data_IF_693564956077
#
_entry.id   IF_693564956077
#
_cell.length_a   1.000
_cell.length_b   1.000
_cell.length_c   1.000
_cell.angle_alpha   90.00
_cell.angle_beta   90.00
_cell.angle_gamma   90.00
#
_symmetry.space_group_name_H-M   'P 1'
#
loop_
_entity.id
_entity.type
_entity.pdbx_description
1 polymer ?
#
# COMPACT_ATOMS: atom_id res chain seq x y z
N UNK A 1 -3.61 -5.43 10.66
CA UNK A 1 -4.36 -4.55 11.09
C UNK A 1 -5.30 -3.69 9.78
N UNK A 2 -6.27 -2.94 10.60
CA UNK A 2 -7.56 -2.37 10.84
C UNK A 2 -7.27 -0.74 10.20
N UNK A 3 -8.16 -0.16 9.68
CA UNK A 3 -7.80 1.41 9.75
C UNK A 3 -9.42 2.21 10.29
N UNK A 4 -9.13 3.44 10.95
CA UNK A 4 -9.72 3.80 11.39
C UNK A 4 -9.91 5.46 10.63
N UNK A 5 -11.11 6.12 10.86
CA UNK A 5 -11.33 7.21 10.25
C UNK A 5 -10.72 8.68 10.78
N UNK A 6 -10.10 9.41 10.19
CA UNK A 6 -9.57 10.51 10.81
C UNK A 6 -10.71 11.97 10.08
N UNK A 7 -11.59 11.98 10.43
CA UNK A 7 -12.36 12.89 10.09
C UNK A 7 -11.87 14.63 10.03
N UNK A 8 -10.51 14.67 11.60
CA UNK A 8 -9.81 15.80 10.96
C UNK A 8 -9.15 16.15 9.73
N UNK A 9 -8.83 15.36 8.70
CA UNK A 9 -8.12 15.22 7.69
C UNK A 9 -9.11 15.60 6.73
N UNK A 10 -8.99 17.59 6.29
CA UNK A 10 -9.77 17.83 5.32
C UNK A 10 -9.51 17.65 3.68
N UNK A 11 -8.02 16.94 3.51
CA UNK A 11 -7.19 17.19 2.45
C UNK A 11 -6.98 15.48 2.53
N UNK A 12 -6.42 14.69 1.47
CA UNK A 12 -5.96 13.72 1.79
C UNK A 12 -6.96 12.31 1.91
N UNK A 13 -6.22 11.10 2.16
CA UNK A 13 -6.86 10.11 2.38
C UNK A 13 -7.36 9.91 3.45
N UNK A 14 -8.59 10.05 3.95
CA UNK A 14 -8.94 10.09 5.30
C UNK A 14 -9.14 9.09 6.29
N UNK A 15 -8.01 7.92 6.33
CA UNK A 15 -7.97 6.95 6.93
C UNK A 15 -7.03 6.75 7.23
N UNK A 16 -6.40 6.32 8.67
CA UNK A 16 -5.38 6.40 9.29
C UNK A 16 -5.66 4.82 10.27
N UNK A 17 -4.03 4.14 10.36
CA UNK A 17 -4.00 3.10 10.95
C UNK A 17 -4.08 3.26 12.29
N UNK A 18 -4.44 1.85 12.70
CA UNK A 18 -5.35 1.80 14.15
C UNK A 18 -3.92 1.30 14.31
N UNK A 19 -3.51 1.81 16.15
CA UNK A 19 -2.47 1.68 17.01
C UNK A 19 -2.10 2.86 17.16
N UNK A 20 -1.91 4.14 16.48
CA UNK A 20 -1.11 4.85 16.70
C UNK A 20 0.67 4.72 16.48
N UNK A 21 1.39 5.82 17.60
CA UNK A 21 2.83 5.65 17.50
C UNK A 21 3.42 4.16 17.57
N UNK A 22 2.41 3.17 18.88
CA UNK A 22 3.16 2.32 19.35
C UNK A 22 3.54 1.07 17.85
N UNK A 23 2.43 0.80 17.51
CA UNK A 23 2.26 -0.07 16.58
C UNK A 23 3.51 0.93 14.86
N UNK A 24 3.40 2.10 15.34
CA UNK A 24 4.48 2.60 13.80
C UNK A 24 5.94 2.59 14.46
N UNK A 25 6.31 2.28 15.67
CA UNK A 25 7.73 1.92 15.77
C UNK A 25 7.63 0.32 16.15
N UNK A 26 6.85 -0.09 16.05
CA UNK A 26 7.16 -1.89 16.28
C UNK A 26 7.28 -2.21 14.68
N UNK A 27 6.73 -1.67 13.75
CA UNK A 27 6.76 -2.46 12.37
C UNK A 27 7.79 -1.80 11.34
N UNK A 28 8.34 -3.16 11.23
CA UNK A 28 9.85 -2.11 10.10
C UNK A 28 9.85 -2.00 9.05
N UNK A 29 8.15 -2.57 8.43
CA UNK A 29 7.94 -2.59 7.06
C UNK A 29 6.12 -1.93 7.13
N UNK A 30 5.56 -0.38 6.26
CA UNK A 30 4.02 -1.04 6.58
C UNK A 30 3.90 -0.18 5.26
N UNK A 31 2.91 -1.50 4.75
CA UNK A 31 1.81 -1.24 3.21
C UNK A 31 0.72 -0.84 3.56
N UNK A 32 0.28 0.28 2.99
CA UNK A 32 -1.19 0.56 2.69
C UNK A 32 -1.66 0.05 1.47
N UNK A 33 -2.69 -0.86 1.62
CA UNK A 33 -3.37 -1.64 0.72
C UNK A 33 -4.90 -0.86 0.51
N UNK A 34 -5.41 0.06 -0.98
CA UNK A 34 -6.20 0.60 -1.47
C UNK A 34 -7.01 -0.53 -2.84
N UNK A 35 -8.39 -0.35 -2.56
CA UNK A 35 -8.95 -1.16 -3.32
C UNK A 35 -8.99 0.08 -5.10
N UNK A 36 -8.85 -0.52 -5.94
CA UNK A 36 -8.87 0.54 -7.20
C UNK A 36 -9.20 -0.79 -8.33
N UNK A 37 -11.13 -0.30 -8.35
CA UNK A 37 -11.88 -1.16 -8.56
C UNK A 37 -11.94 -2.41 -8.47
N UNK A 38 -11.81 -3.39 -10.03
CA UNK A 38 -10.95 -4.81 -10.11
C UNK A 38 -9.74 -5.20 -9.69
N UNK A 39 -8.78 -4.22 -9.36
CA UNK A 39 -7.38 -4.31 -8.94
C UNK A 39 -6.80 -3.15 -7.34
N UNK A 40 -5.82 -4.22 -7.15
CA UNK A 40 -5.38 -3.46 -5.63
C UNK A 40 -4.25 -2.76 -6.00
N UNK A 41 -3.79 -1.93 -4.67
CA UNK A 41 -2.86 -1.06 -5.29
C UNK A 41 -2.01 -1.06 -3.77
N UNK A 42 -0.61 -1.51 -3.79
CA UNK A 42 0.04 -1.33 -2.70
C UNK A 42 0.73 -0.67 -2.94
N UNK A 43 0.81 0.54 -1.75
CA UNK A 43 2.03 1.47 -1.07
C UNK A 43 2.61 1.04 -0.65
N UNK A 44 3.88 0.85 -0.54
CA UNK A 44 4.95 1.40 0.32
C UNK A 44 5.04 2.64 1.34
N UNK A 45 4.60 2.92 2.86
CA UNK A 45 4.55 3.83 3.47
C UNK A 45 5.78 4.23 4.48
N UNK A 46 6.21 2.67 4.45
CA UNK A 46 7.48 2.94 6.05
C UNK A 46 8.36 2.24 5.50
N UNK A 47 9.29 2.54 5.00
CA UNK A 47 10.87 1.19 5.24
C UNK A 47 11.96 1.68 5.77
N UNK A 48 13.08 0.74 6.40
CA UNK A 48 13.99 1.40 6.24
C UNK A 48 15.44 1.40 5.48
N UNK A 49 14.97 0.87 3.96
CA UNK A 49 15.96 0.85 2.79
C UNK A 49 15.15 1.25 1.37
N UNK A 50 13.99 0.91 1.11
CA UNK A 50 12.97 1.31 0.10
C UNK A 50 12.22 2.78 0.08
N UNK A 51 12.52 3.17 -1.23
CA UNK A 51 11.62 4.58 -1.00
C UNK A 51 9.88 4.22 -1.44
N UNK A 52 9.15 5.30 -0.95
CA UNK A 52 8.15 5.41 -1.34
C UNK A 52 7.90 4.77 -2.86
N UNK A 53 6.96 3.62 -2.71
CA UNK A 53 6.46 3.05 -4.33
C UNK A 53 5.19 2.40 -3.81
N UNK A 54 4.66 2.77 -5.48
CA UNK A 54 2.98 1.77 -5.59
C UNK A 54 3.46 0.60 -6.36
N UNK A 55 2.75 -0.37 -5.96
CA UNK A 55 2.38 -1.47 -6.94
C UNK A 55 0.96 -1.63 -7.12
N UNK A 56 0.75 -2.21 -8.23
CA UNK A 56 -0.72 -2.26 -8.72
C UNK A 56 -0.44 -4.17 -8.87
N UNK A 57 -1.45 -4.77 -8.25
CA UNK A 57 -1.84 -6.51 -8.57
C UNK A 57 -3.61 -6.65 -8.68
N UNK A 58 -3.57 -7.80 -8.98
CA UNK A 58 -5.12 -8.51 -9.02
C UNK A 58 -5.06 -9.43 -8.19
N UNK A 59 -5.94 -9.38 -7.33
CA UNK A 59 -6.60 -10.38 -6.80
C UNK A 59 -7.65 -11.40 -7.35
N UNK A 60 -7.23 -13.11 -7.17
CA UNK A 60 -8.32 -13.77 -8.16
C UNK A 60 -8.40 -15.20 -7.09
N UNK A 61 -9.10 -16.23 -7.67
CA UNK A 61 -9.43 -17.13 -7.03
C UNK A 61 -8.03 -18.11 -6.42
N UNK A 62 -6.89 -18.12 -6.93
CA UNK A 62 -5.45 -18.21 -6.67
C UNK A 62 -4.58 -18.05 -5.94
N UNK A 63 -5.21 -16.26 -5.64
CA UNK A 63 -4.92 -15.61 -4.44
C UNK A 63 -4.12 -14.11 -5.63
N UNK A 64 -2.84 -13.88 -5.67
CA UNK A 64 -2.50 -12.75 -6.05
C UNK A 64 -1.79 -12.80 -7.46
N UNK A 65 -2.06 -11.97 -8.40
CA UNK A 65 -1.77 -12.26 -9.69
C UNK A 65 -0.71 -10.59 -9.88
N UNK A 66 0.37 -10.53 -10.61
CA UNK A 66 0.95 -9.65 -11.04
C UNK A 66 0.05 -8.95 -12.50
N UNK A 67 -0.14 -7.77 -12.10
CA UNK A 67 -0.49 -7.02 -13.43
C UNK A 67 0.90 -6.27 -14.25
N UNK A 68 2.08 -6.54 -13.80
CA UNK A 68 3.33 -6.09 -14.76
C UNK A 68 3.91 -7.20 -15.37
N UNK A 69 3.21 -8.30 -16.10
CA UNK A 69 4.25 -9.02 -16.93
C UNK A 69 4.78 -8.51 -18.26
N UNK A 70 4.66 -7.36 -18.00
CA UNK A 70 4.55 -6.42 -19.59
C UNK A 70 6.02 -5.52 -19.87
N UNK A 71 6.56 -4.62 -19.34
CA UNK A 71 7.81 -3.71 -18.99
C UNK A 71 8.95 -4.09 -18.57
N UNK A 72 9.66 -5.23 -19.38
CA UNK A 72 11.54 -5.00 -19.27
C UNK A 72 11.26 -4.05 -19.46
N UNK A 73 11.91 -2.90 -18.96
CA UNK A 73 12.58 -1.77 -19.32
C UNK A 73 13.66 -1.88 -19.96
N UNK A 74 13.79 -2.01 -21.36
CA UNK A 74 15.00 -1.68 -22.06
C UNK A 74 16.14 -0.35 -21.75
N UNK A 75 16.39 -0.92 -21.12
CA UNK A 75 17.78 0.30 -20.94
C UNK A 75 18.93 -0.30 -21.96
N UNK A 76 18.71 0.60 -23.05
CA UNK A 76 20.30 1.11 -24.01
C UNK A 76 21.45 1.54 -22.91
#
# INVERSE_FOLDING_TARGET
NQVQSAPDTFFGDPTKPTGGNVIGHASTYRVYLRKSGENRIAKMIDSPYHPYSEVRFTINEKGTDNLDEGKKSKKE
#
